data_IF_402649601534
#
_entry.id   IF_402649601534
#
_cell.length_a   1.000
_cell.length_b   1.000
_cell.length_c   1.000
_cell.angle_alpha   90.00
_cell.angle_beta   90.00
_cell.angle_gamma   90.00
#
_symmetry.space_group_name_H-M   'P 1'
#
loop_
_entity.id
_entity.type
_entity.pdbx_description
1 polymer ?
#
# COMPACT_ATOMS: atom_id res chain seq x y z
N UNK A 1 -37.65 32.04 -3.02
CA UNK A 1 -36.88 31.48 -4.13
C UNK A 1 -35.68 31.33 -3.20
N UNK A 2 -35.59 29.66 -2.92
CA UNK A 2 -35.00 28.73 -1.75
C UNK A 2 -33.60 28.85 -2.69
N UNK A 3 -32.36 29.76 -2.49
CA UNK A 3 -30.93 29.45 -2.39
C UNK A 3 -30.51 28.47 -2.32
N UNK A 4 -30.11 27.60 -3.88
CA UNK A 4 -29.35 26.41 -3.69
C UNK A 4 -28.02 26.38 -3.19
N UNK A 5 -27.73 26.08 -1.66
CA UNK A 5 -26.36 26.15 -1.37
C UNK A 5 -25.43 25.03 -2.05
N UNK A 6 -24.82 25.47 -3.30
CA UNK A 6 -23.55 24.52 -4.16
C UNK A 6 -23.18 23.57 -3.31
N UNK A 7 -23.40 22.59 -2.90
CA UNK A 7 -22.29 21.80 -2.34
C UNK A 7 -21.29 21.58 -2.94
N UNK A 8 -19.88 22.78 -2.44
CA UNK A 8 -18.61 21.91 -3.22
C UNK A 8 -18.58 21.04 -2.62
N UNK A 9 -17.79 19.60 -2.89
CA UNK A 9 -17.10 18.85 -2.51
C UNK A 9 -16.08 19.66 -1.91
N UNK A 10 -15.65 19.39 -1.00
CA UNK A 10 -14.05 19.56 0.01
C UNK A 10 -13.25 18.68 -0.83
N UNK A 11 -12.54 18.97 -1.79
CA UNK A 11 -11.38 17.99 -2.01
C UNK A 11 -10.60 17.91 -1.16
N UNK A 12 -9.65 16.60 -0.37
CA UNK A 12 -8.85 15.97 0.32
C UNK A 12 -7.87 16.94 0.67
N UNK A 13 -7.95 17.82 -0.30
CA UNK A 13 -6.71 18.75 -0.31
C UNK A 13 -6.97 19.98 0.88
N UNK A 14 -8.37 19.68 1.24
CA UNK A 14 -8.98 21.13 2.23
C UNK A 14 -9.06 20.08 3.82
N UNK A 15 -8.50 18.73 4.06
CA UNK A 15 -8.78 18.35 5.32
C UNK A 15 -7.81 18.63 6.04
N UNK A 16 -8.31 19.22 7.32
CA UNK A 16 -7.24 19.90 8.79
C UNK A 16 -6.41 18.00 9.29
N UNK A 17 -7.04 17.19 9.21
CA UNK A 17 -6.94 15.84 9.83
C UNK A 17 -5.89 14.81 8.81
N UNK A 18 -4.91 15.54 7.60
CA UNK A 18 -4.45 14.89 7.08
C UNK A 18 -3.52 15.39 7.20
N UNK A 19 -2.02 14.85 7.44
CA UNK A 19 -0.62 15.28 6.83
C UNK A 19 -0.21 15.67 5.69
N UNK A 20 -1.20 15.45 4.76
CA UNK A 20 -0.89 16.44 3.32
C UNK A 20 -0.13 15.06 2.66
N UNK A 21 -1.61 14.58 1.76
CA UNK A 21 -0.85 13.96 0.37
C UNK A 21 0.46 14.31 -0.30
N UNK A 22 1.50 13.48 0.02
CA UNK A 22 2.55 14.19 -0.74
C UNK A 22 2.49 13.49 -2.25
N UNK A 23 2.37 14.36 -3.47
CA UNK A 23 1.85 14.08 -4.43
C UNK A 23 3.03 13.42 -5.54
N UNK A 24 4.37 13.68 -5.37
CA UNK A 24 5.59 12.66 -5.67
C UNK A 24 5.28 11.43 -5.00
N UNK A 25 4.65 10.85 -3.66
CA UNK A 25 4.61 9.86 -3.59
C UNK A 25 3.43 9.16 -4.71
N UNK A 26 2.37 10.05 -4.90
CA UNK A 26 1.13 9.07 -5.72
C UNK A 26 1.95 9.04 -7.03
N UNK A 27 2.78 9.88 -7.08
CA UNK A 27 3.51 9.90 -8.83
C UNK A 27 4.31 8.68 -8.64
N UNK A 28 5.49 8.96 -7.77
CA UNK A 28 5.68 7.38 -7.56
C UNK A 28 5.32 6.31 -7.80
N UNK A 29 3.98 6.07 -7.14
CA UNK A 29 3.19 4.77 -7.26
C UNK A 29 2.55 4.70 -8.81
N UNK A 30 2.14 5.55 -9.33
CA UNK A 30 2.23 4.85 -10.70
C UNK A 30 2.79 4.57 -11.15
N UNK A 31 4.48 5.69 -11.86
CA UNK A 31 5.47 5.05 -12.34
C UNK A 31 5.84 3.98 -11.97
N UNK A 32 5.88 3.12 -10.47
CA UNK A 32 6.42 1.76 -10.69
C UNK A 32 5.28 0.79 -11.25
N UNK A 33 3.84 0.97 -10.91
CA UNK A 33 2.39 0.42 -11.77
C UNK A 33 2.75 0.11 -12.88
N UNK A 34 2.92 1.10 -13.84
CA UNK A 34 3.64 1.11 -15.35
C UNK A 34 4.75 0.37 -15.24
N UNK A 35 5.65 0.73 -14.51
CA UNK A 35 6.94 -0.28 -14.82
C UNK A 35 6.57 -1.73 -14.20
N UNK A 36 6.22 -2.24 -13.28
CA UNK A 36 5.91 -3.61 -12.84
C UNK A 36 4.86 -4.23 -14.02
N UNK A 37 4.05 -3.31 -14.88
CA UNK A 37 3.44 -4.04 -16.28
C UNK A 37 3.97 -3.98 -17.51
N UNK A 38 4.96 -3.24 -17.63
CA UNK A 38 6.06 -2.96 -18.74
C UNK A 38 7.00 -4.29 -18.50
N UNK A 39 7.58 -4.29 -17.42
CA UNK A 39 8.36 -5.40 -17.08
C UNK A 39 7.70 -6.78 -17.26
N UNK A 40 6.38 -6.95 -16.64
CA UNK A 40 6.08 -8.10 -16.68
C UNK A 40 5.61 -8.42 -18.35
N UNK A 41 5.17 -7.73 -19.12
CA UNK A 41 4.93 -7.36 -20.70
C UNK A 41 6.02 -8.01 -21.28
N UNK A 42 7.44 -7.56 -20.93
CA UNK A 42 8.64 -7.36 -21.53
C UNK A 42 9.12 -9.36 -21.06
N UNK A 43 8.47 -9.64 -19.83
CA UNK A 43 9.52 -10.58 -19.92
C UNK A 43 8.27 -11.84 -20.63
N UNK A 44 6.91 -11.57 -20.96
CA UNK A 44 6.55 -12.57 -21.66
C UNK A 44 6.66 -12.28 -23.02
N UNK A 45 6.90 -11.27 -23.89
CA UNK A 45 6.67 -11.21 -24.99
C UNK A 45 8.77 -11.39 -25.67
N UNK A 46 9.03 -11.17 -24.81
CA UNK A 46 10.71 -10.89 -25.22
C UNK A 46 11.79 -12.38 -24.58
N UNK A 47 11.57 -12.42 -23.49
CA UNK A 47 12.79 -12.92 -22.36
C UNK A 47 11.95 -14.05 -22.09
N UNK A 48 11.20 -14.38 -22.27
CA UNK A 48 10.14 -15.87 -21.93
C UNK A 48 10.24 -16.70 -20.66
N UNK A 49 11.06 -15.83 -19.77
CA UNK A 49 11.81 -16.98 -18.23
C UNK A 49 10.31 -17.45 -17.67
N UNK A 50 9.18 -16.00 -17.53
CA UNK A 50 8.49 -16.79 -17.02
C UNK A 50 7.29 -17.94 -17.84
N UNK A 51 7.76 -18.27 -19.22
CA UNK A 51 7.38 -19.43 -19.60
C UNK A 51 8.05 -20.67 -19.17
N UNK A 52 9.14 -20.48 -19.30
CA UNK A 52 9.86 -21.75 -18.30
C UNK A 52 9.12 -22.51 -17.09
N UNK A 53 9.29 -21.35 -15.75
CA UNK A 53 8.79 -21.53 -14.85
C UNK A 53 7.41 -21.87 -14.89
N UNK A 54 6.20 -21.30 -15.98
CA UNK A 54 5.01 -21.78 -15.54
C UNK A 54 4.51 -22.66 -16.42
N UNK A 55 5.38 -23.18 -17.01
CA UNK A 55 5.26 -24.94 -17.71
C UNK A 55 5.41 -26.04 -16.87
N UNK A 56 5.95 -25.48 -15.93
CA UNK A 56 6.34 -26.25 -14.38
C UNK A 56 5.88 -26.63 -13.32
N UNK A 57 4.59 -25.56 -12.97
CA UNK A 57 4.04 -25.05 -12.46
C UNK A 57 2.55 -24.45 -12.67
N UNK A 58 1.34 -25.55 -12.72
CA UNK A 58 0.12 -25.85 -13.23
C UNK A 58 -0.80 -24.34 -12.56
N UNK A 59 -1.12 -23.59 -13.75
CA UNK A 59 -1.77 -22.01 -13.57
C UNK A 59 -2.90 -22.61 -12.33
N UNK A 60 -3.90 -23.55 -12.16
CA UNK A 60 -4.91 -23.76 -10.96
C UNK A 60 -3.94 -23.49 -9.56
N UNK A 61 -2.62 -24.42 -9.33
CA UNK A 61 -1.94 -24.15 -8.31
C UNK A 61 -1.36 -22.68 -7.69
N UNK A 62 -1.09 -21.96 -9.06
CA UNK A 62 -0.77 -20.41 -8.38
C UNK A 62 -1.75 -19.88 -8.50
N UNK A 63 -3.01 -19.67 -8.58
CA UNK A 63 -4.08 -19.35 -8.76
C UNK A 63 -4.59 -19.65 -7.56
N UNK A 64 -4.17 -20.89 -7.33
CA UNK A 64 -5.03 -21.38 -5.75
C UNK A 64 -4.35 -20.33 -4.46
N UNK A 65 -2.43 -20.27 -5.04
CA UNK A 65 -2.06 -20.18 -3.56
C UNK A 65 -2.33 -18.31 -4.01
N UNK A 66 -2.17 -17.78 -4.78
CA UNK A 66 -2.26 -16.43 -4.73
C UNK A 66 -4.03 -15.37 -4.54
N UNK A 67 -4.83 -16.75 -4.25
CA UNK A 67 -5.50 -16.35 -3.81
C UNK A 67 -5.84 -15.78 -2.12
N UNK A 68 -5.64 -16.31 -1.08
CA UNK A 68 -4.92 -15.73 0.31
C UNK A 68 -4.20 -14.56 0.13
N UNK A 69 -3.35 -14.50 -0.41
CA UNK A 69 -2.64 -13.04 -0.86
C UNK A 69 -3.23 -11.84 -1.40
N UNK A 70 -4.33 -12.53 -2.41
CA UNK A 70 -5.07 -11.44 -2.91
C UNK A 70 -6.25 -10.84 -1.67
N UNK A 71 -6.59 -11.78 -1.18
CA UNK A 71 -7.71 -11.46 -0.28
C UNK A 71 -7.08 -10.75 1.30
N UNK A 72 -5.98 -11.27 1.39
CA UNK A 72 -5.16 -9.97 2.72
C UNK A 72 -4.66 -8.65 1.92
N UNK A 73 -4.55 -8.59 0.44
CA UNK A 73 -3.93 -7.32 -0.21
C UNK A 73 -5.48 -6.32 0.03
N UNK A 74 -6.29 -6.92 -0.62
CA UNK A 74 -7.89 -6.44 -0.56
C UNK A 74 -8.13 -5.98 0.85
N UNK A 75 -7.65 -6.92 2.03
CA UNK A 75 -8.43 -6.55 3.31
C UNK A 75 -7.63 -5.33 3.81
N UNK A 76 -6.02 -5.21 3.79
CA UNK A 76 -5.40 -4.11 3.98
C UNK A 76 -5.67 -3.33 3.21
N UNK A 77 -5.30 -2.88 2.43
CA UNK A 77 -6.01 -1.61 1.39
C UNK A 77 -6.97 -0.68 1.57
N UNK A 78 -8.23 -2.12 1.33
CA UNK A 78 -9.27 -1.35 1.83
C UNK A 78 -9.85 -1.09 3.23
N UNK A 79 -9.26 -1.29 4.52
CA UNK A 79 -8.92 -1.14 5.67
C UNK A 79 -8.61 -0.11 5.89
N UNK A 80 -7.09 0.16 5.60
CA UNK A 80 -6.68 0.91 5.38
C UNK A 80 -7.30 2.56 5.06
N UNK A 81 -7.89 2.10 4.18
CA UNK A 81 -8.59 3.38 3.05
C UNK A 81 -9.64 3.74 3.92
N UNK A 82 -10.58 2.44 4.18
CA UNK A 82 -12.31 2.67 5.15
C UNK A 82 -11.77 4.09 6.61
N UNK A 83 -10.21 3.72 6.69
CA UNK A 83 -9.65 4.48 8.70
C UNK A 83 -9.34 5.94 8.00
N UNK A 84 -8.69 5.90 7.38
CA UNK A 84 -7.96 7.38 6.75
C UNK A 84 -8.98 8.05 6.37
N UNK A 85 -10.26 7.58 5.04
CA UNK A 85 -10.76 8.37 4.73
C UNK A 85 -12.15 8.41 4.88
N UNK A 86 -12.43 7.33 5.31
CA UNK A 86 -13.95 7.26 6.04
C UNK A 86 -14.68 8.17 7.35
N UNK A 87 -13.71 8.42 7.83
CA UNK A 87 -14.33 9.52 8.78
C UNK A 87 -13.52 10.80 9.31
N UNK A 88 -13.97 11.75 8.81
CA UNK A 88 -13.19 12.59 8.96
C UNK A 88 -12.95 13.06 10.77
N UNK A 89 -12.19 14.10 10.59
CA UNK A 89 -11.65 13.91 12.24
C UNK A 89 -11.64 15.98 12.18
N UNK A 90 -11.78 16.67 13.19
CA UNK A 90 -11.22 17.81 13.56
C UNK A 90 -9.96 18.23 13.22
N UNK A 91 -9.43 17.47 13.71
CA UNK A 91 -7.95 17.48 13.87
C UNK A 91 -7.20 16.26 13.57
N UNK A 92 -5.91 16.67 12.88
CA UNK A 92 -4.72 15.28 13.06
C UNK A 92 -4.04 14.68 14.45
N UNK A 93 -4.70 13.57 14.28
CA UNK A 93 -4.21 12.81 15.85
C UNK A 93 -3.92 11.36 15.09
N UNK A 94 -2.99 10.69 16.38
CA UNK A 94 -2.46 9.39 15.84
C UNK A 94 -3.95 8.36 15.69
N UNK A 95 -4.01 7.66 14.43
CA UNK A 95 -4.76 6.16 14.54
C UNK A 95 -3.89 5.09 15.03
N UNK A 96 -4.69 4.11 15.87
CA UNK A 96 -3.98 3.08 16.41
C UNK A 96 -5.31 1.91 16.22
N UNK A 97 -5.94 1.97 15.36
CA UNK A 97 -6.97 1.50 15.15
C UNK A 97 -7.28 0.46 14.33
N UNK A 98 -8.30 -0.57 14.12
CA UNK A 98 -8.01 -1.80 13.32
C UNK A 98 -7.09 -1.95 12.66
N UNK A 99 -6.49 -2.19 11.15
CA UNK A 99 -5.88 -2.41 10.47
C UNK A 99 -4.19 -1.65 11.18
N UNK A 100 -4.84 -0.30 11.55
CA UNK A 100 -3.72 0.34 12.16
C UNK A 100 -2.48 0.28 13.28
N UNK A 101 -3.81 -0.90 14.12
CA UNK A 101 -3.21 -1.38 15.21
C UNK A 101 -2.02 -2.69 15.07
N UNK A 102 -2.46 -3.09 13.65
CA UNK A 102 -1.38 -4.35 13.12
C UNK A 102 0.09 -4.14 12.44
N UNK A 103 -0.44 -3.21 11.63
CA UNK A 103 1.25 -1.93 11.00
C UNK A 103 0.47 -0.93 10.74
N UNK A 104 1.77 0.10 10.98
CA UNK A 104 1.47 1.65 10.16
C UNK A 104 0.61 2.05 9.11
N UNK A 105 1.60 1.25 8.25
CA UNK A 105 1.22 1.87 6.58
C UNK A 105 0.27 0.45 6.33
N UNK A 106 -0.46 0.27 6.13
CA UNK A 106 -1.33 -0.98 5.80
C UNK A 106 -1.75 -0.79 4.81
N UNK A 107 -2.10 0.28 3.71
CA UNK A 107 -2.18 0.85 2.72
C UNK A 107 -1.39 0.49 1.54
N UNK A 108 -0.25 0.36 2.35
CA UNK A 108 1.08 0.38 1.42
C UNK A 108 1.22 -1.29 1.57
N UNK A 109 1.45 -1.88 2.39
CA UNK A 109 1.05 -3.41 2.92
C UNK A 109 0.09 -4.09 1.68
N UNK A 110 -0.81 -3.77 1.78
CA UNK A 110 -1.46 -4.03 0.61
C UNK A 110 -1.27 -3.68 -0.72
N UNK A 111 -0.74 -2.62 -0.82
CA UNK A 111 -0.13 -2.39 -2.07
C UNK A 111 0.84 -3.45 -2.73
N UNK A 112 2.02 -3.72 -1.86
CA UNK A 112 3.02 -4.51 -2.06
C UNK A 112 2.44 -6.14 -1.97
N UNK A 113 1.47 -6.45 -1.63
CA UNK A 113 0.99 -8.06 -1.76
C UNK A 113 -0.36 -7.86 -2.76
N UNK A 114 -0.46 -6.80 -3.21
CA UNK A 114 -1.10 -7.25 -4.44
C UNK A 114 0.03 -7.24 -5.74
N UNK A 115 1.03 -6.99 -5.78
CA UNK A 115 2.23 -7.13 -6.59
C UNK A 115 2.63 -8.80 -6.49
N UNK A 116 3.04 -9.25 -5.48
CA UNK A 116 3.17 -10.26 -5.11
C UNK A 116 2.27 -11.31 -4.95
N UNK A 117 0.90 -11.21 -5.66
CA UNK A 117 0.15 -11.97 -5.75
C UNK A 117 -0.08 -12.24 -6.99
N UNK A 118 0.06 -11.10 -7.80
CA UNK A 118 0.42 -11.21 -9.70
C UNK A 118 1.94 -11.88 -9.99
N UNK A 119 2.72 -11.66 -9.00
CA UNK A 119 4.09 -11.66 -9.43
C UNK A 119 3.96 -14.33 -9.04
N UNK A 120 2.80 -14.42 -7.85
CA UNK A 120 2.70 -15.89 -8.10
C UNK A 120 2.32 -16.35 -9.19
N UNK A 121 1.14 -15.49 -9.42
CA UNK A 121 0.47 -15.85 -11.08
C UNK A 121 1.56 -16.12 -12.52
N UNK A 122 2.07 -15.17 -12.57
CA UNK A 122 3.16 -14.71 -13.47
C UNK A 122 4.56 -15.99 -13.32
N UNK A 123 4.81 -15.76 -11.82
CA UNK A 123 6.27 -16.47 -12.08
C UNK A 123 7.58 -15.59 -12.69
N UNK A 124 7.54 -14.30 -12.48
CA UNK A 124 8.34 -13.56 -13.69
C UNK A 124 9.22 -13.12 -12.78
N UNK A 125 10.35 -13.52 -12.39
CA UNK A 125 11.08 -13.28 -12.15
C UNK A 125 11.97 -11.47 -12.30
N UNK A 126 11.38 -10.96 -13.25
CA UNK A 126 11.59 -9.38 -13.66
C UNK A 126 10.54 -8.69 -12.70
N UNK A 127 9.44 -8.77 -12.93
CA UNK A 127 8.33 -8.52 -12.00
C UNK A 127 8.82 -9.02 -10.62
N UNK A 128 9.47 -9.68 -9.70
CA UNK A 128 10.00 -10.08 -9.03
C UNK A 128 11.06 -8.85 -8.15
N UNK A 129 12.14 -9.05 -9.44
CA UNK A 129 12.99 -7.72 -8.81
C UNK A 129 12.45 -6.48 -8.67
N UNK A 130 11.57 -6.14 -9.76
CA UNK A 130 11.01 -4.74 -9.52
C UNK A 130 9.87 -4.78 -7.93
N UNK A 131 9.61 -5.82 -7.84
CA UNK A 131 8.56 -6.09 -6.90
C UNK A 131 9.53 -5.24 -5.34
N UNK A 132 11.01 -6.05 -5.38
CA UNK A 132 11.94 -5.47 -4.43
C UNK A 132 12.23 -4.35 -4.42
N UNK A 133 11.98 -3.69 -5.45
CA UNK A 133 12.45 -1.98 -4.96
C UNK A 133 11.06 -1.50 -5.28
N UNK A 134 9.72 -1.67 -5.07
CA UNK A 134 8.60 -1.34 -4.95
C UNK A 134 8.46 -1.64 -3.64
N UNK A 135 9.19 -2.68 -2.91
CA UNK A 135 9.36 -2.68 -1.21
C UNK A 135 10.02 -1.37 -0.84
N UNK A 136 11.33 -1.21 -1.26
CA UNK A 136 12.32 0.21 -0.83
C UNK A 136 11.52 1.13 -1.35
N UNK A 137 10.79 1.59 -2.04
CA UNK A 137 10.01 2.65 -2.43
C UNK A 137 8.89 3.21 -1.45
N UNK A 138 7.81 2.01 -0.86
CA UNK A 138 7.44 1.80 -0.09
C UNK A 138 7.95 2.28 1.40
N UNK A 139 8.92 1.77 1.42
CA UNK A 139 10.02 1.86 3.07
C UNK A 139 10.31 3.36 3.28
N UNK A 140 11.26 3.91 2.21
CA UNK A 140 11.37 5.12 2.11
C UNK A 140 10.38 6.22 2.18
N UNK A 141 9.13 6.19 1.50
CA UNK A 141 7.87 7.12 1.56
C UNK A 141 7.16 6.65 3.01
N UNK A 142 7.20 5.74 3.33
CA UNK A 142 6.33 5.19 4.94
C UNK A 142 7.39 6.09 5.83
N UNK A 143 9.04 6.13 5.77
CA UNK A 143 10.29 6.76 6.70
C UNK A 143 9.91 8.45 6.73
N UNK A 144 9.54 9.16 5.44
CA UNK A 144 9.37 10.44 5.24
C UNK A 144 8.33 10.46 5.75
N UNK A 145 7.09 10.18 5.35
CA UNK A 145 5.74 10.13 6.35
C UNK A 145 5.44 10.04 7.31
N UNK A 146 6.45 9.17 8.39
CA UNK A 146 6.35 8.96 9.75
C UNK A 146 7.34 10.35 10.08
N UNK A 147 8.11 11.00 9.47
CA UNK A 147 9.03 12.06 9.81
C UNK A 147 8.00 13.28 10.18
N UNK A 148 7.00 13.58 8.85
CA UNK A 148 6.52 14.37 8.84
C UNK A 148 4.73 14.19 10.38
N UNK A 149 4.43 13.10 10.14
CA UNK A 149 3.78 13.00 11.45
C UNK A 149 4.19 13.11 12.60
N UNK A 150 5.65 12.80 13.11
CA UNK A 150 6.37 13.15 14.15
C UNK A 150 6.57 14.74 14.15
N UNK A 151 6.72 15.68 13.05
CA UNK A 151 6.69 16.96 13.39
C UNK A 151 6.01 17.42 13.95
N UNK A 152 4.59 16.96 13.44
CA UNK A 152 2.92 17.38 13.42
C UNK A 152 2.48 16.82 14.91
N UNK A 153 2.71 15.55 15.20
CA UNK A 153 1.93 15.46 16.87
C UNK A 153 2.93 14.78 17.80
N UNK A 154 4.32 14.69 17.71
CA UNK A 154 5.88 14.69 18.60
C UNK A 154 5.23 13.16 19.22
N UNK A 155 5.71 13.07 20.23
CA UNK A 155 6.11 11.71 21.11
C UNK A 155 4.87 10.87 21.42
N UNK A 156 3.67 11.16 20.79
CA UNK A 156 2.07 10.55 20.75
C UNK A 156 2.24 9.50 19.51
N UNK A 157 3.70 10.24 18.44
CA UNK A 157 3.74 9.26 17.10
C UNK A 157 4.55 8.57 17.65
N UNK A 158 5.57 8.44 18.17
CA UNK A 158 7.03 8.59 18.45
C UNK A 158 6.88 6.96 19.26
N UNK A 159 5.28 7.06 20.37
CA UNK A 159 4.93 6.23 21.16
C UNK A 159 3.93 4.76 20.50
N UNK A 160 3.39 5.61 19.68
CA UNK A 160 3.30 4.79 18.80
C UNK A 160 3.89 3.59 17.55
N UNK A 161 4.96 4.40 17.05
CA UNK A 161 6.11 3.83 16.33
C UNK A 161 6.78 3.12 16.98
N UNK A 162 7.11 2.90 18.75
CA UNK A 162 7.03 1.56 19.27
C UNK A 162 6.76 0.13 19.68
N UNK A 163 5.13 0.43 19.08
CA UNK A 163 4.08 -0.66 19.52
C UNK A 163 4.04 -1.25 18.04
N UNK A 164 3.87 -0.31 17.12
CA UNK A 164 3.39 -0.92 16.08
C UNK A 164 4.19 -1.15 14.63
N UNK A 165 4.66 -2.04 14.26
CA UNK A 165 5.79 -2.06 13.16
C UNK A 165 5.29 -1.68 12.00
N UNK A 166 5.98 -0.99 11.24
CA UNK A 166 5.72 -0.09 9.90
C UNK A 166 5.16 -1.19 8.88
N UNK A 167 5.61 -2.02 8.45
CA UNK A 167 4.84 -2.81 7.00
C UNK A 167 4.77 -4.52 7.50
N UNK A 168 5.71 -5.04 8.42
CA UNK A 168 5.54 -6.78 8.49
C UNK A 168 4.86 -6.73 9.63
N UNK A 169 4.02 -7.33 9.84
CA UNK A 169 2.76 -8.08 10.99
C UNK A 169 3.55 -8.45 12.09
N UNK A 170 3.57 -8.53 13.69
CA UNK A 170 4.44 -9.32 14.23
C UNK A 170 3.30 -10.00 15.11
N UNK A 171 4.27 -11.24 14.68
CA UNK A 171 3.21 -12.44 15.04
C UNK A 171 2.52 -12.55 16.50
N UNK A 172 3.87 -12.10 17.43
CA UNK A 172 3.82 -11.95 18.78
C UNK A 172 3.72 -10.76 19.44
N UNK A 173 2.77 -10.12 20.09
CA UNK A 173 2.70 -9.05 20.78
C UNK A 173 3.16 -9.49 21.92
N UNK A 174 4.19 -8.96 22.65
CA UNK A 174 4.55 -9.06 24.31
C UNK A 174 3.54 -8.38 24.82
#
# INVERSE_FOLDING_TARGET
MKERKGYKRKGHEDRKDLAGEHSIGDIGQILLLILFIAGWLVDIYILHFSVFFTQTVSIYLRVLLSLPVFFLAFFFARSGLKTVFGVERKELAVIKTGVFSIVRHPIYLGAILLYLGFIIISLSLISFCIWLIIILFYYFISRYEEKLLIDKLGSQYEDYMNEVPMLIPRPFKK
#
